data_IF_645735783592
#
_entry.id   IF_645735783592
#
_cell.length_a   1.000
_cell.length_b   1.000
_cell.length_c   1.000
_cell.angle_alpha   90.00
_cell.angle_beta   90.00
_cell.angle_gamma   90.00
#
_symmetry.space_group_name_H-M   'P 1'
#
loop_
_entity.id
_entity.type
_entity.pdbx_description
1 polymer ?
#
# COMPACT_ATOMS: atom_id res chain seq x y z
N UNK A 1 15.44 -6.41 -8.34
CA UNK A 1 15.35 -4.80 -8.44
C UNK A 1 13.67 -4.03 -8.64
N UNK A 2 13.51 -3.43 -7.17
CA UNK A 2 12.11 -3.42 -7.06
C UNK A 2 12.22 -1.92 -6.58
N UNK A 3 11.44 -1.11 -7.45
CA UNK A 3 10.88 0.05 -7.61
C UNK A 3 9.79 0.38 -6.83
N UNK A 4 9.85 1.68 -6.21
CA UNK A 4 7.96 2.11 -5.50
C UNK A 4 7.85 3.69 -6.01
N UNK A 5 6.75 4.13 -6.32
CA UNK A 5 6.58 5.12 -6.64
C UNK A 5 5.42 5.35 -5.40
N UNK A 6 5.79 6.44 -4.75
CA UNK A 6 4.85 7.27 -3.70
C UNK A 6 4.49 8.52 -4.03
N UNK A 7 3.10 8.93 -3.20
CA UNK A 7 2.88 10.52 -3.39
C UNK A 7 1.10 10.32 -3.49
N UNK A 8 0.58 11.41 -3.24
CA UNK A 8 -0.67 11.83 -3.27
C UNK A 8 -1.51 11.60 -4.00
N UNK A 9 -2.58 11.27 -3.78
CA UNK A 9 -3.95 10.81 -4.77
C UNK A 9 -3.56 12.03 -5.56
N UNK A 10 -3.70 12.32 -7.36
CA UNK A 10 -3.70 12.63 -8.18
C UNK A 10 -2.23 13.02 -8.65
N UNK A 11 -1.11 12.65 -7.91
CA UNK A 11 0.34 13.25 -8.24
C UNK A 11 0.69 12.53 -9.36
N UNK A 12 0.04 11.60 -10.32
CA UNK A 12 0.92 11.18 -11.22
C UNK A 12 1.97 9.77 -11.08
N UNK A 13 1.39 9.07 -10.03
CA UNK A 13 2.02 8.03 -9.80
C UNK A 13 1.81 6.86 -11.00
N UNK A 14 0.40 6.52 -11.30
CA UNK A 14 0.42 5.35 -11.98
C UNK A 14 1.15 5.69 -13.29
N UNK A 15 0.94 6.93 -13.73
CA UNK A 15 1.52 7.30 -15.27
C UNK A 15 3.66 7.17 -15.02
N UNK A 16 3.89 7.56 -14.09
CA UNK A 16 5.30 7.74 -13.69
C UNK A 16 5.80 5.67 -13.57
N UNK A 17 4.69 5.19 -12.94
CA UNK A 17 4.56 3.94 -12.85
C UNK A 17 4.95 3.05 -14.48
N UNK A 18 3.78 3.48 -15.06
CA UNK A 18 3.72 3.03 -16.57
C UNK A 18 4.86 3.84 -17.65
N UNK A 19 5.43 4.91 -17.67
CA UNK A 19 6.64 5.41 -18.27
C UNK A 19 7.88 4.70 -18.20
N UNK A 20 8.01 4.28 -16.57
CA UNK A 20 9.67 3.42 -16.08
C UNK A 20 9.45 2.26 -16.44
N UNK A 21 8.43 1.17 -16.34
CA UNK A 21 8.03 0.18 -16.59
C UNK A 21 8.08 0.22 -18.00
N UNK A 22 7.77 0.51 -18.97
CA UNK A 22 7.71 0.46 -20.58
C UNK A 22 9.43 0.69 -20.53
N UNK A 23 9.50 1.98 -20.43
CA UNK A 23 11.15 2.17 -20.48
C UNK A 23 12.05 0.77 -20.07
N UNK A 24 12.50 0.75 -18.78
CA UNK A 24 13.11 -0.28 -18.21
C UNK A 24 12.78 -2.03 -18.92
N UNK A 25 11.78 -2.27 -19.17
CA UNK A 25 10.99 -3.44 -19.15
C UNK A 25 10.27 -4.00 -17.67
N UNK A 26 10.39 -3.08 -17.30
CA UNK A 26 9.80 -3.83 -15.75
C UNK A 26 8.61 -4.16 -16.03
N UNK A 27 8.12 -5.05 -14.74
CA UNK A 27 6.90 -5.73 -14.52
C UNK A 27 6.03 -4.29 -13.69
N UNK A 28 5.18 -3.67 -14.59
CA UNK A 28 4.05 -2.48 -13.37
C UNK A 28 2.96 -3.53 -12.80
N UNK A 29 3.51 -2.44 -11.52
CA UNK A 29 2.47 -3.31 -10.27
C UNK A 29 1.42 -2.03 -9.88
N UNK A 30 0.22 -2.05 -10.10
CA UNK A 30 -0.93 -0.70 -9.87
C UNK A 30 -1.30 -0.95 -8.88
N UNK A 31 -1.87 -0.28 -8.40
CA UNK A 31 -3.32 -0.49 -7.24
C UNK A 31 -4.30 -1.21 -7.91
N UNK A 32 -4.36 -2.11 -7.00
CA UNK A 32 -5.61 -3.23 -7.35
C UNK A 32 -6.66 -3.08 -6.57
N UNK A 33 -7.63 -1.90 -6.47
CA UNK A 33 -9.11 -1.69 -5.24
C UNK A 33 -10.00 -1.95 -5.65
N UNK A 34 -10.40 -2.49 -6.57
CA UNK A 34 -11.59 -2.94 -7.23
C UNK A 34 -12.18 -4.44 -7.10
N UNK A 35 -11.36 -4.84 -6.17
CA UNK A 35 -11.72 -6.24 -5.71
C UNK A 35 -11.64 -6.28 -4.07
N UNK A 36 -11.46 -5.24 -3.76
CA UNK A 36 -11.58 -5.31 -2.16
C UNK A 36 -12.83 -5.95 -1.61
N UNK A 37 -13.31 -6.69 -1.03
CA UNK A 37 -14.68 -6.42 0.05
C UNK A 37 -14.90 -5.64 0.43
N UNK A 38 -14.04 -4.95 1.39
CA UNK A 38 -14.34 -4.37 2.47
C UNK A 38 -14.41 -2.60 1.69
N UNK A 39 -14.43 -2.35 0.83
CA UNK A 39 -14.41 -1.13 0.30
C UNK A 39 -15.70 -0.62 -0.05
N UNK A 40 -16.47 -1.30 -0.72
CA UNK A 40 -18.24 -0.30 -0.42
C UNK A 40 -18.57 -0.50 0.93
N UNK A 41 -18.32 -1.34 2.04
CA UNK A 41 -18.64 -0.77 3.18
C UNK A 41 -17.75 -0.51 3.94
N UNK A 42 -16.66 0.08 3.47
CA UNK A 42 -16.02 1.08 4.34
C UNK A 42 -16.72 2.40 3.57
N UNK A 43 -17.16 2.96 2.57
CA UNK A 43 -17.50 4.20 2.16
C UNK A 43 -19.59 4.24 2.63
N UNK A 44 -19.78 2.99 3.26
CA UNK A 44 -21.11 2.94 3.46
C UNK A 44 -20.90 3.50 5.17
N UNK A 45 -20.02 3.08 6.05
CA UNK A 45 -19.80 3.21 7.74
C UNK A 45 -18.05 3.34 6.99
N UNK A 46 -17.72 4.10 7.25
CA UNK A 46 -16.23 4.32 7.76
C UNK A 46 -15.64 3.78 9.22
N UNK A 47 -16.70 4.28 10.22
CA UNK A 47 -15.52 4.04 11.66
C UNK A 47 -16.23 2.54 11.74
N UNK A 48 -16.93 1.36 10.91
CA UNK A 48 -17.01 0.48 11.29
C UNK A 48 -15.69 -0.15 10.46
N UNK A 49 -15.86 0.14 9.85
CA UNK A 49 -15.06 -1.18 8.86
C UNK A 49 -13.44 -0.39 8.41
N UNK A 50 -12.98 0.92 9.05
CA UNK A 50 -11.80 1.84 8.68
C UNK A 50 -10.69 0.25 8.99
N UNK A 51 -10.52 -0.31 10.20
CA UNK A 51 -10.11 -1.21 10.26
C UNK A 51 -9.56 -2.38 9.54
N UNK A 52 -10.76 -2.86 9.30
CA UNK A 52 -11.23 -4.50 8.58
C UNK A 52 -10.55 -4.01 7.13
N UNK A 53 -10.81 -2.79 6.40
CA UNK A 53 -10.19 -2.56 5.24
C UNK A 53 -8.61 -2.17 5.14
N UNK A 54 -7.93 -2.10 6.69
CA UNK A 54 -6.91 -1.32 6.03
C UNK A 54 -5.85 -2.62 6.24
N UNK A 55 -6.45 -3.79 6.80
CA UNK A 55 -6.09 -5.41 7.41
C UNK A 55 -6.13 -5.69 6.26
N UNK A 56 -7.70 -6.11 4.76
CA UNK A 56 -7.37 -6.18 3.48
C UNK A 56 -6.08 -5.82 2.94
N UNK A 57 -6.12 -4.51 2.86
CA UNK A 57 -5.01 -4.20 2.08
C UNK A 57 -3.43 -4.46 2.36
N UNK A 58 -3.20 -4.53 4.09
CA UNK A 58 -2.10 -4.76 4.43
C UNK A 58 -1.76 -6.42 4.04
N UNK A 59 -2.99 -7.24 3.74
CA UNK A 59 -3.22 -8.64 3.46
C UNK A 59 -2.81 -8.92 1.44
N UNK A 60 -3.33 -7.81 1.31
CA UNK A 60 -3.27 -7.99 -0.29
C UNK A 60 -1.81 -7.59 -1.05
N UNK A 61 -1.30 -6.61 -0.31
CA UNK A 61 0.18 -5.87 -0.39
C UNK A 61 1.36 -6.96 -0.31
N UNK A 62 1.02 -7.61 1.14
CA UNK A 62 1.96 -8.73 1.63
C UNK A 62 2.22 -9.46 0.84
N UNK A 63 1.09 -10.24 0.24
CA UNK A 63 0.71 -11.34 -1.01
C UNK A 63 1.48 -10.99 -2.10
N UNK A 64 1.45 -9.30 -2.43
CA UNK A 64 2.12 -9.14 -3.77
C UNK A 64 3.92 -9.24 -3.63
N UNK A 65 3.97 -8.45 -2.20
CA UNK A 65 5.54 -7.97 -1.94
C UNK A 65 5.84 -9.96 -1.98
N UNK A 66 5.49 -10.75 -1.19
CA UNK A 66 6.08 -12.38 -1.30
C UNK A 66 5.80 -12.77 -2.46
N UNK A 67 5.22 -12.50 -3.79
CA UNK A 67 5.45 -13.17 -4.98
C UNK A 67 6.67 -12.15 -5.76
N UNK A 68 6.77 -11.35 -5.86
CA UNK A 68 7.92 -10.38 -6.17
C UNK A 68 9.33 -11.13 -5.89
N UNK A 69 9.28 -11.23 -5.01
CA UNK A 69 10.58 -11.87 -4.14
C UNK A 69 11.01 -13.89 -4.56
N UNK A 70 9.60 -14.14 -4.53
CA UNK A 70 9.56 -15.78 -5.34
C UNK A 70 9.94 -15.66 -6.62
N UNK A 71 9.79 -14.92 -7.00
CA UNK A 71 9.86 -14.64 -8.82
C UNK A 71 11.24 -14.37 -9.23
N UNK A 72 11.91 -13.82 -8.74
CA UNK A 72 13.17 -12.74 -8.89
C UNK A 72 12.70 -11.89 -9.97
N UNK A 73 11.72 -10.90 -10.06
CA UNK A 73 10.95 -9.95 -11.03
C UNK A 73 11.55 -9.04 -10.88
N UNK A 74 12.09 -7.93 -11.68
CA UNK A 74 12.12 -6.55 -11.47
C UNK A 74 10.73 -5.67 -11.89
N UNK A 75 10.59 -5.05 -10.74
CA UNK A 75 9.06 -4.47 -10.47
C UNK A 75 9.36 -2.81 -10.45
N UNK A 76 8.45 -2.35 -10.72
CA UNK A 76 7.94 -1.04 -10.22
C UNK A 76 6.10 -1.25 -10.05
N UNK A 77 6.41 -0.63 -8.66
CA UNK A 77 4.98 -0.38 -8.12
C UNK A 77 4.44 1.06 -7.95
N UNK A 78 2.93 0.77 -7.76
CA UNK A 78 2.25 2.30 -7.55
C UNK A 78 1.76 2.25 -6.00
N UNK A 79 2.30 2.74 -5.28
CA UNK A 79 2.01 2.50 -3.91
C UNK A 79 2.26 1.55 -2.67
N UNK A 80 3.46 1.95 -1.96
CA UNK A 80 3.67 0.51 -0.95
C UNK A 80 2.63 0.64 0.08
N UNK A 81 3.19 -0.50 1.12
CA UNK A 81 2.44 -0.98 2.41
C UNK A 81 3.09 0.40 3.17
N UNK A 82 3.80 0.94 3.02
CA UNK A 82 4.15 1.83 4.30
C UNK A 82 3.15 3.39 3.78
N UNK A 83 2.56 3.80 2.80
CA UNK A 83 2.02 4.53 2.85
C UNK A 83 0.83 4.17 2.94
N UNK A 84 0.55 2.97 3.49
CA UNK A 84 -1.12 2.65 4.22
C UNK A 84 -0.48 2.56 5.29
N UNK A 85 0.20 2.44 5.83
CA UNK A 85 0.82 2.13 7.81
C UNK A 85 1.00 3.50 8.51
N UNK A 86 1.59 4.29 6.82
CA UNK A 86 2.37 5.70 7.39
C UNK A 86 1.68 6.86 7.63
N UNK A 87 0.92 6.85 6.59
CA UNK A 87 -0.40 7.98 6.01
C UNK A 87 -1.78 7.96 6.41
N UNK A 88 -2.17 6.39 5.62
CA UNK A 88 -3.68 6.11 6.01
C UNK A 88 -4.13 5.66 6.83
N UNK A 89 -3.77 5.08 8.01
CA UNK A 89 -4.15 4.21 9.07
C UNK A 89 -3.57 5.55 10.04
N UNK A 90 -3.01 6.05 10.37
CA UNK A 90 -2.96 7.12 11.18
C UNK A 90 -4.15 8.44 11.08
N UNK A 91 -3.92 8.50 9.70
CA UNK A 91 -4.91 9.73 9.58
C UNK A 91 -6.59 9.04 9.98
N UNK A 92 -7.01 7.65 9.43
CA UNK A 92 -7.94 7.04 10.43
C UNK A 92 -8.39 7.29 11.69
N UNK A 93 -7.46 7.03 12.38
CA UNK A 93 -7.60 7.25 13.77
C UNK A 93 -7.01 8.62 14.19
N UNK A 94 -6.65 9.39 13.77
CA UNK A 94 -6.88 11.36 14.06
C UNK A 94 -8.64 11.34 14.03
N UNK A 95 -8.77 10.95 12.64
CA UNK A 95 -10.36 11.44 12.53
C UNK A 95 -11.23 10.91 12.85
N UNK A 96 -10.85 9.83 13.95
CA UNK A 96 -11.95 8.93 15.08
C UNK A 96 -12.33 8.13 13.98
N UNK A 97 -12.15 7.37 12.89
CA UNK A 97 -12.95 6.71 12.49
C UNK A 97 -11.93 5.25 12.27
N UNK A 98 -10.72 5.10 13.21
CA UNK A 98 -10.21 4.10 13.85
C UNK A 98 -10.18 4.12 15.05
N UNK A 99 -10.45 3.16 15.91
CA UNK A 99 -10.47 3.06 17.52
C UNK A 99 -8.75 3.07 17.68
N UNK A 100 -8.18 3.81 19.05
CA UNK A 100 -7.11 3.45 19.18
C UNK A 100 -6.84 2.05 19.60
N UNK A 101 -7.36 1.20 20.12
CA UNK A 101 -7.36 -0.64 19.96
C UNK A 101 -6.73 -0.88 18.44
N UNK A 102 -8.23 -0.52 17.69
CA UNK A 102 -7.51 -0.83 16.54
C UNK A 102 -6.32 -0.31 15.34
N UNK A 103 -6.07 0.63 15.77
CA UNK A 103 -4.69 1.31 15.13
C UNK A 103 -3.87 0.42 15.56
N UNK A 104 -3.51 0.45 17.22
CA UNK A 104 -2.71 0.02 17.98
C UNK A 104 -1.89 -1.40 16.80
N UNK A 105 -3.29 -2.17 17.28
CA UNK A 105 -3.08 -3.85 16.90
C UNK A 105 -2.65 -3.52 15.47
N UNK A 106 -3.31 -2.55 14.44
CA UNK A 106 -2.52 -2.87 13.09
C UNK A 106 -1.63 -2.29 12.82
N UNK A 107 -0.92 -1.31 13.89
CA UNK A 107 0.68 -0.63 13.93
C UNK A 107 1.21 -1.95 14.47
N UNK A 108 1.31 -2.57 15.29
CA UNK A 108 1.84 -3.55 15.61
C UNK A 108 1.87 -4.91 14.84
N UNK A 109 0.74 -5.13 14.29
CA UNK A 109 1.12 -5.75 13.24
C UNK A 109 1.51 -5.72 11.70
N UNK A 110 1.75 -4.49 11.65
CA UNK A 110 2.65 -3.95 10.51
C UNK A 110 3.99 -4.02 10.65
N UNK A 111 4.43 -3.18 11.50
CA UNK A 111 5.56 -3.73 12.33
C UNK A 111 6.22 -5.00 12.22
N UNK A 112 5.69 -5.94 12.56
CA UNK A 112 6.10 -7.82 12.68
C UNK A 112 6.43 -7.75 11.47
N UNK A 113 5.31 -7.64 10.65
CA UNK A 113 5.54 -7.58 8.82
C UNK A 113 6.63 -7.25 8.32
N UNK A 114 6.90 -5.85 9.07
CA UNK A 114 7.72 -4.79 8.10
C UNK A 114 9.11 -5.57 8.37
N UNK A 115 9.51 -6.21 9.15
CA UNK A 115 10.88 -6.56 9.61
C UNK A 115 11.00 -8.03 8.96
N UNK A 116 9.52 -8.31 8.09
CA UNK A 116 10.07 -10.15 7.77
C UNK A 116 9.92 -9.70 5.88
N UNK A 117 10.12 -8.38 5.56
CA UNK A 117 9.86 -7.68 4.15
C UNK A 117 11.01 -7.34 3.81
N UNK A 118 11.29 -6.77 2.52
CA UNK A 118 12.49 -6.46 1.96
C UNK A 118 11.94 -4.82 1.33
N UNK A 119 12.20 -4.03 1.98
CA UNK A 119 11.90 -2.50 1.37
C UNK A 119 12.62 -2.63 -0.08
N UNK A 120 11.71 -1.94 -0.71
CA UNK A 120 12.16 -1.23 -2.47
C UNK A 120 13.64 -0.69 -2.33
N UNK A 121 13.96 -1.04 -3.43
CA UNK A 121 15.46 -0.63 -3.76
C UNK A 121 15.57 0.59 -4.02
N UNK A 122 14.82 1.50 -4.40
CA UNK A 122 14.73 2.94 -4.74
C UNK A 122 13.19 3.16 -4.19
N UNK A 123 13.10 4.04 -3.91
CA UNK A 123 11.63 4.82 -3.24
C UNK A 123 11.48 6.19 -3.97
N UNK A 124 10.52 6.43 -5.12
CA UNK A 124 10.57 7.89 -5.79
C UNK A 124 9.44 8.34 -5.31
N UNK A 125 9.83 9.16 -4.48
CA UNK A 125 8.70 10.11 -4.04
C UNK A 125 7.70 11.63 -4.98
N UNK A 126 7.10 11.02 -5.43
CA UNK A 126 6.18 12.65 -6.75
C UNK A 126 5.78 13.28 -5.63
N UNK A 127 6.37 14.79 -5.24
CA UNK A 127 6.07 15.77 -5.08
C UNK A 127 5.29 17.02 -5.91
N UNK A 128 3.65 17.49 -5.93
CA UNK A 128 3.04 18.27 -6.62
C UNK A 128 2.36 18.87 -6.20
#
# INVERSE_FOLDING_TARGET
MYLAVAGNIGAGKTTLTYLLSKYFGYEALFEDNEQNPYLMDFYADMQRWSFNLQISFLHSRLKKLINIRKQDRKVIQDRTVYEDAQIFAPNLHAMGLMSTRDYETYKELFETIADLIQPPDLMIYLRA
#
